data_IF_948651735221
#
_entry.id   IF_948651735221
#
_cell.length_a   1.000
_cell.length_b   1.000
_cell.length_c   1.000
_cell.angle_alpha   90.00
_cell.angle_beta   90.00
_cell.angle_gamma   90.00
#
_symmetry.space_group_name_H-M   'P 1'
#
loop_
_entity.id
_entity.type
_entity.pdbx_description
1 polymer ?
#
# COMPACT_ATOMS: atom_id res chain seq x y z
N UNK A 1 6.28 -16.12 -13.95
CA UNK A 1 5.43 -14.50 -14.53
C UNK A 1 5.33 -14.73 -15.91
N UNK A 2 4.09 -14.26 -16.31
CA UNK A 2 4.19 -14.12 -17.35
C UNK A 2 4.66 -12.48 -17.78
N UNK A 3 4.67 -12.14 -19.16
CA UNK A 3 4.92 -11.04 -19.64
C UNK A 3 3.53 -10.18 -19.28
N UNK A 4 3.86 -8.67 -18.87
CA UNK A 4 2.55 -7.75 -18.58
C UNK A 4 1.98 -7.91 -19.14
N UNK A 5 2.02 -7.38 -20.73
CA UNK A 5 1.25 -7.31 -21.93
C UNK A 5 0.21 -8.86 -21.66
N UNK A 6 0.66 -10.24 -21.45
CA UNK A 6 -0.60 -11.14 -21.59
C UNK A 6 -1.43 -11.09 -20.05
N UNK A 7 -0.65 -10.49 -18.90
CA UNK A 7 -1.53 -10.13 -17.75
C UNK A 7 -2.28 -8.73 -18.04
N UNK A 8 -2.22 -7.69 -19.04
CA UNK A 8 -2.74 -6.70 -19.45
C UNK A 8 -4.06 -7.08 -20.08
N UNK A 9 -4.21 -7.89 -20.92
CA UNK A 9 -4.85 -8.64 -21.98
C UNK A 9 -5.96 -9.17 -20.64
N UNK A 10 -5.89 -10.00 -19.88
CA UNK A 10 -6.16 -10.78 -19.16
C UNK A 10 -7.09 -10.03 -18.21
N UNK A 11 -6.30 -8.79 -17.72
CA UNK A 11 -7.17 -7.65 -16.64
C UNK A 11 -8.16 -6.73 -17.66
N UNK A 12 -7.89 -6.70 -19.26
CA UNK A 12 -8.97 -6.31 -19.58
C UNK A 12 -10.15 -6.98 -20.16
N UNK A 13 -9.72 -8.52 -19.86
CA UNK A 13 -10.99 -9.06 -20.46
C UNK A 13 -11.95 -9.94 -19.07
N UNK A 14 -11.20 -9.18 -17.51
CA UNK A 14 -11.99 -9.49 -16.41
C UNK A 14 -13.49 -9.14 -16.65
N UNK A 15 -14.43 -10.16 -16.54
CA UNK A 15 -15.98 -9.98 -16.44
C UNK A 15 -16.26 -8.71 -14.96
N UNK A 16 -17.03 -7.74 -15.33
CA UNK A 16 -17.52 -6.99 -14.32
C UNK A 16 -18.66 -7.53 -13.16
N UNK A 17 -19.88 -8.52 -13.63
CA UNK A 17 -20.88 -9.21 -13.28
C UNK A 17 -19.86 -10.64 -12.28
N UNK A 18 -19.09 -10.98 -12.88
CA UNK A 18 -17.87 -12.25 -12.28
C UNK A 18 -17.61 -11.80 -11.19
N UNK A 19 -16.80 -10.79 -11.12
CA UNK A 19 -16.52 -10.31 -10.14
C UNK A 19 -17.10 -9.58 -9.01
N UNK A 20 -18.35 -8.86 -9.41
CA UNK A 20 -19.65 -8.35 -8.17
C UNK A 20 -20.16 -9.52 -7.86
N UNK A 21 -20.06 -10.47 -8.49
CA UNK A 21 -21.26 -11.59 -7.91
C UNK A 21 -20.16 -12.16 -6.86
N UNK A 22 -18.39 -12.37 -6.75
CA UNK A 22 -17.60 -12.70 -5.79
C UNK A 22 -17.83 -11.92 -4.78
N UNK A 23 -17.31 -10.42 -4.50
CA UNK A 23 -18.11 -8.80 -4.00
C UNK A 23 -18.94 -9.43 -3.25
N UNK A 24 -20.05 -9.27 -3.42
CA UNK A 24 -21.56 -9.90 -2.77
C UNK A 24 -20.86 -10.97 -2.14
N UNK A 25 -20.83 -12.08 -2.36
CA UNK A 25 -20.88 -13.59 -1.50
C UNK A 25 -19.95 -13.38 -0.41
N UNK A 26 -18.32 -12.37 -0.60
CA UNK A 26 -18.06 -11.97 0.23
C UNK A 26 -18.56 -10.73 1.18
N UNK A 27 -18.61 -9.79 1.03
CA UNK A 27 -19.62 -9.00 1.63
C UNK A 27 -18.90 -7.39 2.43
N UNK A 28 -18.99 -6.55 1.88
CA UNK A 28 -18.63 -5.40 2.43
C UNK A 28 -19.51 -4.31 2.41
N UNK A 29 -19.15 -3.42 3.37
CA UNK A 29 -19.66 -2.12 3.84
C UNK A 29 -18.49 -1.54 4.08
N UNK A 30 -18.19 0.18 3.77
CA UNK A 30 -16.99 0.72 4.46
C UNK A 30 -17.89 1.33 5.20
N UNK A 31 -17.08 1.42 6.37
CA UNK A 31 -17.82 1.94 7.70
C UNK A 31 -17.22 3.41 7.86
N UNK A 32 -16.10 3.84 7.08
CA UNK A 32 -15.36 5.08 7.30
C UNK A 32 -14.70 5.31 8.29
N UNK A 33 -13.78 4.10 9.16
CA UNK A 33 -12.97 4.03 10.58
C UNK A 33 -12.06 4.44 10.26
N UNK A 34 -11.36 3.99 9.03
CA UNK A 34 -10.17 5.48 9.19
C UNK A 34 -8.80 4.50 9.40
N UNK A 35 -9.06 3.12 9.51
CA UNK A 35 -7.64 2.12 10.08
C UNK A 35 -6.42 1.65 8.39
N UNK A 36 -7.81 2.21 7.29
CA UNK A 36 -6.46 1.22 6.01
C UNK A 36 -6.17 3.59 5.75
N UNK A 37 -6.10 4.18 6.40
CA UNK A 37 -5.49 5.46 6.03
C UNK A 37 -4.45 5.86 7.02
N UNK A 38 -4.20 4.80 8.42
CA UNK A 38 -3.20 5.34 8.82
C UNK A 38 -1.65 4.20 8.66
N UNK A 39 -0.96 4.29 9.76
CA UNK A 39 0.24 3.43 9.61
C UNK A 39 0.06 2.05 10.34
N UNK A 40 0.92 1.42 10.44
CA UNK A 40 1.06 0.40 10.72
C UNK A 40 1.81 0.13 11.41
N UNK A 41 1.68 -0.38 13.07
CA UNK A 41 2.45 -1.46 14.03
C UNK A 41 2.01 -2.85 13.34
N UNK A 42 3.15 -3.41 13.83
CA UNK A 42 3.35 -5.28 13.56
C UNK A 42 2.70 -5.94 14.55
N UNK A 43 2.20 -5.38 15.65
CA UNK A 43 1.73 -5.75 16.40
C UNK A 43 0.04 -5.29 17.13
N UNK A 44 -0.30 -4.32 16.19
CA UNK A 44 -1.63 -3.93 15.92
C UNK A 44 -2.21 -5.18 15.34
N UNK A 45 -3.57 -4.87 15.60
CA UNK A 45 -4.52 -5.62 14.54
C UNK A 45 -4.52 -5.29 13.23
N UNK A 46 -4.43 -5.70 12.06
CA UNK A 46 -4.35 -5.27 10.99
C UNK A 46 -3.10 -5.36 10.65
N UNK A 47 -1.78 -4.80 11.43
CA UNK A 47 -0.36 -5.09 11.03
C UNK A 47 0.11 -6.41 10.35
N UNK A 48 1.27 -5.97 9.55
CA UNK A 48 1.88 -7.10 8.33
C UNK A 48 2.84 -7.73 9.48
N UNK A 49 3.54 -8.82 9.07
CA UNK A 49 4.10 -9.82 10.04
C UNK A 49 5.66 -9.25 9.53
N UNK A 50 6.38 -8.76 10.44
CA UNK A 50 7.55 -7.99 10.86
C UNK A 50 9.14 -8.39 10.48
N UNK A 51 9.05 -9.41 9.22
CA UNK A 51 9.69 -10.67 8.95
C UNK A 51 10.04 -10.63 7.39
N UNK A 52 11.01 -9.38 7.01
CA UNK A 52 11.44 -9.45 5.90
C UNK A 52 13.10 -10.43 5.61
N UNK A 53 13.16 -11.28 7.20
CA UNK A 53 14.09 -12.20 6.86
C UNK A 53 14.00 -13.50 6.07
N UNK A 54 14.66 -13.64 4.88
CA UNK A 54 14.16 -15.00 3.91
C UNK A 54 15.60 -15.58 4.81
N UNK A 55 15.28 -16.81 5.10
CA UNK A 55 16.43 -18.04 6.15
C UNK A 55 15.90 -19.03 5.81
N UNK A 56 16.23 -19.64 4.69
CA UNK A 56 16.24 -20.96 4.90
C UNK A 56 16.87 -21.85 6.02
N UNK A 57 15.75 -23.27 6.63
CA UNK A 57 16.50 -24.29 6.69
C UNK A 57 15.06 -25.14 6.87
N UNK A 58 14.89 -26.49 6.61
CA UNK A 58 14.10 -27.26 7.03
C UNK A 58 14.68 -28.39 7.74
N UNK A 59 14.10 -29.83 8.34
CA UNK A 59 14.36 -31.17 8.61
C UNK A 59 13.94 -30.68 10.51
N UNK A 60 13.64 -31.25 10.55
CA UNK A 60 12.64 -33.12 10.35
C UNK A 60 12.85 -33.92 11.51
N UNK A 61 11.50 -34.48 12.18
CA UNK A 61 11.64 -35.53 12.70
C UNK A 61 11.32 -34.58 14.70
N UNK A 62 11.30 -35.97 15.75
CA UNK A 62 10.31 -37.06 15.77
C UNK A 62 10.50 -37.58 17.46
N UNK A 63 9.39 -38.40 17.97
CA UNK A 63 8.86 -38.41 19.17
C UNK A 63 9.83 -38.71 20.25
N UNK A 64 8.70 -38.40 21.54
CA UNK A 64 9.97 -38.50 22.85
C UNK A 64 9.34 -38.05 23.93
N UNK A 65 8.98 -37.95 25.16
CA UNK A 65 9.56 -39.12 26.63
C UNK A 65 11.27 -38.46 27.12
N UNK A 66 11.23 -38.19 28.63
CA UNK A 66 10.40 -38.07 29.64
C UNK A 66 11.02 -36.88 30.74
N UNK A 67 10.26 -36.39 31.86
CA UNK A 67 10.78 -35.90 32.89
C UNK A 67 10.37 -34.84 34.05
N UNK A 68 10.21 -34.71 35.06
CA UNK A 68 10.03 -34.47 36.56
C UNK A 68 10.82 -33.25 36.68
N UNK A 69 9.94 -32.02 37.34
CA UNK A 69 10.20 -31.07 38.34
C UNK A 69 11.52 -30.50 38.81
N UNK A 70 11.82 -29.54 39.65
CA UNK A 70 12.82 -28.58 39.74
C UNK A 70 12.42 -26.81 39.67
N UNK A 71 11.87 -26.15 40.57
CA UNK A 71 11.91 -26.19 42.20
C UNK A 71 13.12 -24.94 42.42
N UNK A 72 12.01 -23.89 42.70
CA UNK A 72 12.51 -22.04 42.94
C UNK A 72 14.06 -21.18 42.77
N UNK A 73 14.34 -20.08 41.68
CA UNK A 73 14.99 -19.53 41.92
C UNK A 73 14.41 -18.25 41.92
N UNK A 74 14.79 -17.90 43.37
CA UNK A 74 14.49 -16.23 43.97
C UNK A 74 16.14 -15.39 43.42
N UNK A 75 16.21 -14.25 43.12
CA UNK A 75 16.61 -12.79 43.24
C UNK A 75 17.69 -12.62 42.65
N UNK A 76 17.89 -11.12 42.61
CA UNK A 76 19.29 -10.16 41.97
C UNK A 76 19.16 -10.30 40.59
N UNK A 77 18.41 -9.26 39.61
CA UNK A 77 18.38 -7.72 40.00
C UNK A 77 20.11 -7.40 39.28
N UNK A 78 20.12 -7.00 38.30
CA UNK A 78 21.08 -5.91 37.77
C UNK A 78 20.12 -5.37 36.05
N UNK A 79 20.09 -4.37 36.34
CA UNK A 79 19.12 -3.79 35.46
C UNK A 79 19.81 -3.39 33.86
N UNK A 80 19.15 -4.24 32.55
CA UNK A 80 18.78 -3.51 31.66
C UNK A 80 17.69 -3.59 31.20
N UNK A 81 17.04 -2.15 31.71
CA UNK A 81 16.13 -1.87 30.92
C UNK A 81 16.57 -0.64 29.85
N UNK A 82 16.74 -1.84 28.62
CA UNK A 82 17.05 -1.22 27.12
C UNK A 82 15.56 -1.10 26.70
N UNK A 83 15.31 0.32 26.67
CA UNK A 83 14.20 0.88 25.99
C UNK A 83 14.13 -0.07 24.74
N UNK A 84 12.83 -0.75 24.97
CA UNK A 84 11.94 -1.72 23.74
C UNK A 84 11.86 -0.24 23.52
N UNK A 85 12.47 0.46 22.47
CA UNK A 85 11.41 1.35 21.72
C UNK A 85 10.02 0.35 21.06
N UNK A 86 8.86 1.50 20.99
CA UNK A 86 7.59 0.80 20.38
C UNK A 86 7.83 0.91 18.76
N UNK A 87 7.75 -0.44 18.34
CA UNK A 87 8.51 -0.92 16.73
C UNK A 87 7.64 0.30 16.05
N UNK A 88 8.59 0.66 15.85
CA UNK A 88 8.67 2.24 14.89
C UNK A 88 7.56 1.75 13.49
N UNK A 89 6.23 2.45 13.70
CA UNK A 89 4.99 2.55 13.14
C UNK A 89 5.30 2.58 11.78
N UNK A 90 5.57 1.48 10.63
CA UNK A 90 5.00 1.46 9.19
C UNK A 90 4.40 2.86 8.87
N UNK A 91 4.53 4.26 8.13
CA UNK A 91 4.13 4.89 7.72
C UNK A 91 2.84 4.41 6.27
N UNK A 92 1.74 4.63 6.67
CA UNK A 92 0.64 4.45 5.53
C UNK A 92 1.43 4.78 3.91
N UNK A 93 1.35 3.40 3.35
CA UNK A 93 1.55 3.64 2.14
C UNK A 93 0.82 2.72 1.21
N UNK A 94 0.31 3.37 -0.15
CA UNK A 94 -0.85 3.40 -0.65
C UNK A 94 -0.09 3.77 -2.14
N UNK A 95 -0.32 3.66 -3.10
CA UNK A 95 0.63 3.32 -4.17
C UNK A 95 -0.61 4.49 -5.19
N UNK A 96 0.24 5.91 -5.61
CA UNK A 96 -0.62 6.54 -6.61
C UNK A 96 0.12 6.61 -8.05
N UNK A 97 -0.78 6.78 -8.83
CA UNK A 97 -0.51 7.13 -10.06
C UNK A 97 0.04 9.16 -11.09
N UNK A 98 0.20 9.24 -11.57
CA UNK A 98 0.76 10.80 -12.09
C UNK A 98 -0.82 11.13 -12.21
N UNK A 99 -1.75 10.64 -12.61
CA UNK A 99 -2.72 11.52 -13.13
C UNK A 99 -3.41 11.37 -11.94
N UNK A 100 -3.77 9.85 -11.09
CA UNK A 100 -4.72 10.38 -9.43
C UNK A 100 -3.82 11.30 -8.64
N UNK A 101 -2.59 11.53 -8.62
CA UNK A 101 -2.00 12.61 -7.90
C UNK A 101 -2.36 14.44 -8.07
N UNK A 102 -2.95 14.23 -9.96
CA UNK A 102 -3.51 15.74 -10.04
C UNK A 102 -4.96 15.76 -9.60
N UNK A 103 -5.47 14.37 -9.77
CA UNK A 103 -7.07 14.17 -9.31
C UNK A 103 -7.16 14.52 -7.95
N UNK A 104 -6.72 13.95 -7.16
CA UNK A 104 -6.40 14.52 -5.41
C UNK A 104 -5.74 15.84 -5.22
N UNK A 105 -5.15 16.09 -5.85
CA UNK A 105 -4.49 17.70 -5.83
C UNK A 105 -5.52 18.82 -6.47
N UNK A 106 -6.51 18.70 -7.43
CA UNK A 106 -7.72 19.10 -7.76
C UNK A 106 -9.07 18.87 -6.66
N UNK A 107 -8.69 17.72 -6.25
CA UNK A 107 -10.09 17.64 -5.18
C UNK A 107 -10.06 18.10 -3.88
N UNK A 108 -8.61 18.18 -3.61
CA UNK A 108 -7.94 19.19 -2.05
C UNK A 108 -8.21 20.62 -2.33
N UNK A 109 -7.84 21.45 -3.43
CA UNK A 109 -7.83 22.30 -3.41
C UNK A 109 -9.61 22.90 -3.12
N UNK A 110 -10.47 21.93 -4.26
CA UNK A 110 -11.61 22.37 -4.32
C UNK A 110 -12.16 21.89 -2.73
N UNK A 111 -11.60 21.07 -1.57
CA UNK A 111 -11.88 21.06 -1.00
C UNK A 111 -11.82 21.96 0.71
N UNK A 112 -10.51 22.14 0.60
CA UNK A 112 -9.84 23.20 1.67
C UNK A 112 -9.83 25.04 0.97
N UNK A 113 -9.51 25.30 0.30
CA UNK A 113 -9.49 26.79 -0.75
C UNK A 113 -7.94 26.83 -1.20
N UNK A 114 -7.07 26.21 -0.67
CA UNK A 114 -5.81 26.30 -0.86
C UNK A 114 -4.98 24.88 -2.22
N UNK A 115 -4.52 26.16 -2.71
CA UNK A 115 -3.50 24.94 -4.02
C UNK A 115 -2.59 24.00 -3.24
N UNK A 116 -2.38 22.71 -3.83
CA UNK A 116 -1.81 21.75 -3.43
C UNK A 116 -0.74 21.41 -4.44
N UNK A 117 0.33 21.29 -3.94
CA UNK A 117 1.08 20.60 -5.04
C UNK A 117 1.72 18.93 -4.48
N UNK A 118 3.14 18.96 -5.78
CA UNK A 118 2.69 17.15 -5.76
C UNK A 118 3.31 16.69 -4.33
N UNK A 119 4.14 17.42 -3.48
CA UNK A 119 4.51 16.69 -2.13
C UNK A 119 3.06 16.55 -0.78
N UNK A 120 2.76 17.61 -1.28
CA UNK A 120 1.13 17.78 -0.24
C UNK A 120 0.31 16.61 -0.89
N UNK A 121 0.28 15.86 -1.83
CA UNK A 121 -0.34 14.49 -2.24
C UNK A 121 0.56 13.34 -2.29
N UNK A 122 1.96 13.49 -2.56
CA UNK A 122 2.50 12.02 -2.63
C UNK A 122 3.97 12.44 -2.28
N UNK A 123 4.66 11.26 -2.23
CA UNK A 123 6.06 10.96 -1.54
C UNK A 123 6.49 10.03 -2.18
N UNK A 124 7.72 9.53 -2.87
CA UNK A 124 8.53 8.91 -3.68
C UNK A 124 8.60 7.41 -2.90
N UNK A 125 7.94 6.35 -3.22
CA UNK A 125 8.28 5.38 -3.30
C UNK A 125 9.30 4.76 -2.29
N UNK A 126 8.83 4.19 -0.64
CA UNK A 126 10.03 4.21 -0.08
C UNK A 126 11.42 3.19 -0.41
N UNK A 127 10.59 2.07 -0.99
CA UNK A 127 11.23 1.01 -1.51
C UNK A 127 12.80 1.26 -2.45
N UNK A 128 13.63 0.63 -2.35
CA UNK A 128 15.13 1.20 -3.15
C UNK A 128 15.65 2.06 -2.41
N UNK A 129 15.07 3.28 -1.16
CA UNK A 129 15.76 4.37 -0.80
C UNK A 129 16.36 3.85 -0.12
N UNK A 130 17.95 4.27 0.76
CA UNK A 130 18.49 4.44 1.86
C UNK A 130 18.69 5.60 2.49
N UNK A 131 18.90 5.52 3.89
CA UNK A 131 19.07 7.19 4.50
C UNK A 131 20.65 7.62 4.19
N UNK A 132 20.85 8.66 4.15
CA UNK A 132 22.05 9.78 4.10
C UNK A 132 22.24 9.50 5.68
N UNK A 133 23.42 10.17 5.91
CA UNK A 133 24.22 10.48 7.22
C UNK A 133 23.69 11.41 8.07
N UNK A 134 22.34 12.37 7.06
CA UNK A 134 21.97 13.32 7.57
C UNK A 134 20.69 12.76 7.62
N UNK A 135 20.18 11.67 7.41
CA UNK A 135 18.84 10.71 7.98
C UNK A 135 18.16 10.97 6.22
N UNK A 136 18.41 11.81 5.69
CA UNK A 136 17.32 12.05 4.50
C UNK A 136 17.60 10.62 3.38
N UNK A 137 16.22 10.35 2.32
CA UNK A 137 16.20 9.60 1.55
C UNK A 137 17.01 9.86 0.49
N UNK A 138 17.95 8.72 0.01
CA UNK A 138 18.69 8.89 -1.37
C UNK A 138 18.28 7.75 -1.96
N UNK A 139 18.34 7.70 -3.25
CA UNK A 139 18.40 6.99 -4.68
C UNK A 139 17.63 6.60 -5.64
N UNK A 140 17.09 5.50 -5.99
CA UNK A 140 16.28 5.29 -6.72
C UNK A 140 15.31 4.13 -6.32
N UNK A 141 13.96 5.01 -6.77
CA UNK A 141 12.94 4.49 -6.29
C UNK A 141 11.64 4.34 -7.75
N UNK A 142 10.40 3.46 -7.31
CA UNK A 142 9.54 3.05 -8.79
C UNK A 142 8.33 3.69 -8.26
N UNK A 143 7.10 4.50 -8.96
CA UNK A 143 5.63 4.80 -8.61
C UNK A 143 6.37 5.94 -7.31
N UNK A 144 5.07 6.46 -6.92
CA UNK A 144 4.79 7.09 -6.05
C UNK A 144 3.96 6.38 -5.07
N UNK A 145 3.76 7.01 -3.26
CA UNK A 145 2.84 6.55 -2.71
C UNK A 145 2.28 8.05 -1.98
N UNK A 146 0.74 7.66 -1.23
CA UNK A 146 0.56 8.82 -0.90
C UNK A 146 1.48 9.61 0.64
N UNK A 147 1.55 10.56 0.14
CA UNK A 147 1.86 11.50 1.51
C UNK A 147 1.19 11.41 2.38
N UNK A 148 2.64 11.23 3.52
CA UNK A 148 1.65 11.01 5.26
C UNK A 148 1.92 12.30 6.35
N UNK A 149 1.61 12.43 7.54
CA UNK A 149 2.00 13.33 8.11
C UNK A 149 3.02 13.28 9.30
N UNK A 150 3.09 13.64 10.09
CA UNK A 150 4.26 13.36 11.30
C UNK A 150 3.86 12.28 12.04
N UNK A 151 2.97 11.59 11.92
CA UNK A 151 2.21 10.67 12.56
C UNK A 151 2.59 9.46 11.58
N UNK A 152 2.80 9.21 10.61
CA UNK A 152 2.97 8.54 9.76
C UNK A 152 1.43 8.07 8.79
N UNK A 153 0.06 8.94 9.06
CA UNK A 153 -1.23 8.75 8.68
C UNK A 153 -0.75 9.06 7.32
N UNK A 154 -2.12 8.87 6.47
CA UNK A 154 -2.10 9.34 5.28
C UNK A 154 -2.62 10.87 5.46
N UNK A 155 -2.11 11.95 4.62
CA UNK A 155 -2.17 13.00 5.18
C UNK A 155 -3.41 13.84 4.68
N UNK A 156 -4.70 13.24 3.92
CA UNK A 156 -6.03 13.24 3.70
C UNK A 156 -7.05 12.33 5.01
N UNK A 157 -6.20 12.05 5.96
CA UNK A 157 -6.94 11.17 6.95
C UNK A 157 -7.35 12.54 7.99
N UNK A 158 -8.45 12.72 8.52
CA UNK A 158 -8.93 13.75 9.71
C UNK A 158 -9.58 12.65 10.84
N UNK A 159 -9.34 12.25 12.17
CA UNK A 159 -10.26 11.96 13.11
C UNK A 159 -10.86 12.90 13.98
N UNK A 160 -12.13 12.74 13.94
CA UNK A 160 -13.68 13.32 14.87
C UNK A 160 -13.74 12.65 15.69
N UNK A 161 -13.79 13.02 17.22
CA UNK A 161 -14.43 11.83 18.15
C UNK A 161 -14.94 10.32 17.95
N UNK A 162 -13.45 9.89 17.42
CA UNK A 162 -13.18 9.04 17.54
C UNK A 162 -13.07 7.94 15.94
N UNK A 163 -13.81 8.80 15.28
CA UNK A 163 -14.30 8.28 13.66
C UNK A 163 -13.39 8.82 12.94
N UNK A 164 -12.76 8.07 12.22
CA UNK A 164 -12.06 8.82 10.94
C UNK A 164 -12.77 9.02 9.72
N UNK A 165 -12.07 10.04 9.01
CA UNK A 165 -12.45 10.65 7.28
C UNK A 165 -11.37 10.81 6.55
N UNK A 166 -11.78 10.22 5.49
CA UNK A 166 -11.07 10.64 3.92
C UNK A 166 -11.61 11.71 3.66
N UNK A 167 -10.43 13.10 3.34
CA UNK A 167 -10.76 14.27 3.34
C UNK A 167 -11.84 14.29 1.64
N UNK A 168 -11.01 13.78 1.21
CA UNK A 168 -10.83 13.62 -0.68
C UNK A 168 -11.80 12.07 -1.15
N UNK A 169 -12.39 11.62 0.28
CA UNK A 169 -13.07 10.49 -0.39
C UNK A 169 -13.78 9.92 -1.15
N UNK A 170 -14.56 11.10 -2.21
CA UNK A 170 -15.04 10.38 -3.38
C UNK A 170 -14.11 10.80 -4.65
N UNK A 171 -12.58 11.30 -4.41
CA UNK A 171 -11.63 11.81 -5.28
C UNK A 171 -10.38 10.45 -5.09
N UNK A 172 -10.47 9.53 -3.70
CA UNK A 172 -9.46 8.58 -3.23
C UNK A 172 -9.39 8.07 -5.21
N UNK A 173 -7.51 7.95 -4.76
CA UNK A 173 -7.17 6.72 -5.78
C UNK A 173 -7.52 5.28 -5.48
N UNK A 174 -7.38 4.29 -6.90
CA UNK A 174 -8.04 3.41 -7.45
C UNK A 174 -7.38 2.54 -6.49
N UNK A 175 -6.41 1.89 -5.50
CA UNK A 175 -6.06 1.22 -4.40
C UNK A 175 -6.83 1.55 -2.90
N UNK A 176 -6.89 2.77 -2.84
CA UNK A 176 -7.87 3.27 -1.71
C UNK A 176 -9.46 3.20 -1.97
N UNK A 177 -9.79 3.31 -3.00
CA UNK A 177 -10.88 3.05 -3.32
C UNK A 177 -11.68 2.19 -3.83
N UNK A 178 -10.36 0.55 -4.18
CA UNK A 178 -10.95 -0.53 -4.33
C UNK A 178 -10.84 -1.71 -2.61
N UNK A 179 -9.86 -1.04 -2.00
CA UNK A 179 -9.89 -1.84 -0.52
C UNK A 179 -11.20 -1.63 -0.07
N UNK A 180 -11.44 -3.29 0.67
CA UNK A 180 -10.08 -4.23 1.00
C UNK A 180 -10.19 -5.39 -0.24
N UNK A 181 -10.63 -5.10 -1.68
CA UNK A 181 -10.32 -5.98 -2.70
C UNK A 181 -9.20 -5.50 -3.48
N UNK A 182 -8.44 -6.91 -3.79
CA UNK A 182 -7.62 -6.95 -4.93
C UNK A 182 -7.66 -8.45 -6.28
N UNK A 183 -7.19 -8.36 -7.01
CA UNK A 183 -7.22 -9.30 -7.86
C UNK A 183 -6.32 -10.36 -8.28
N UNK A 184 -6.23 -11.47 -7.88
CA UNK A 184 -5.13 -12.35 -8.18
C UNK A 184 -4.58 -12.59 -9.78
N UNK A 185 -4.27 -11.36 -10.07
CA UNK A 185 -3.27 -11.48 -11.86
C UNK A 185 -1.60 -11.13 -11.11
N UNK A 186 -1.14 -11.31 -11.95
CA UNK A 186 0.48 -11.13 -12.43
C UNK A 186 0.25 -9.78 -11.99
N UNK A 187 1.36 -8.95 -11.44
CA UNK A 187 2.23 -7.78 -12.04
C UNK A 187 0.99 -6.62 -11.42
N UNK A 188 -0.05 -6.84 -10.52
CA UNK A 188 -0.73 -6.43 -9.90
C UNK A 188 -0.84 -6.10 -8.30
N UNK A 189 -0.58 -4.99 -8.04
CA UNK A 189 -0.46 -4.56 -6.36
C UNK A 189 -1.35 -5.11 -5.47
N UNK A 190 -0.68 -5.93 -4.74
CA UNK A 190 -1.61 -6.45 -3.64
C UNK A 190 -1.38 -5.34 -2.49
N UNK A 191 -2.56 -5.11 -1.72
CA UNK A 191 -2.51 -4.86 -0.39
C UNK A 191 -1.59 -5.28 0.69
N UNK A 192 -0.75 -4.70 1.58
CA UNK A 192 0.11 -4.98 2.70
C UNK A 192 -1.27 -5.88 3.45
N UNK A 193 -0.68 -7.76 4.16
CA UNK A 193 -1.24 -8.67 5.02
C UNK A 193 -1.66 -9.52 3.79
N UNK A 194 -1.62 -11.10 4.35
CA UNK A 194 -1.84 -11.43 3.27
C UNK A 194 -4.05 -12.00 3.26
N UNK A 195 -4.29 -12.21 2.35
CA UNK A 195 -5.84 -12.73 1.78
C UNK A 195 -6.52 -13.04 3.32
N UNK A 196 -7.66 -12.45 4.03
CA UNK A 196 -8.28 -13.28 4.60
C UNK A 196 -9.52 -13.94 4.36
N UNK A 197 -9.63 -13.43 2.94
CA UNK A 197 -10.98 -14.19 2.20
C UNK A 197 -10.65 -14.18 0.89
N UNK A 198 -11.68 -14.56 0.01
CA UNK A 198 -11.36 -14.76 -1.26
C UNK A 198 -12.19 -15.29 -2.44
N UNK A 199 -12.93 -15.32 -3.35
CA UNK A 199 -13.75 -15.86 -3.97
C UNK A 199 -13.58 -15.89 -5.46
N UNK A 200 -13.17 -16.63 -6.74
CA UNK A 200 -12.45 -16.55 -8.18
C UNK A 200 -10.83 -15.97 -8.12
N UNK A 201 -11.10 -14.79 -8.83
CA UNK A 201 -10.26 -13.86 -9.13
C UNK A 201 -9.89 -12.70 -7.57
N UNK A 202 -11.27 -12.44 -6.95
CA UNK A 202 -11.25 -11.61 -5.79
C UNK A 202 -10.48 -11.81 -4.91
N UNK A 203 -9.78 -11.65 -3.97
CA UNK A 203 -8.89 -11.33 -2.50
C UNK A 203 -9.46 -10.36 -2.08
N UNK A 204 -9.68 -10.98 -0.38
CA UNK A 204 -10.13 -9.62 0.24
C UNK A 204 -9.06 -9.86 1.57
N UNK A 205 -8.79 -8.30 1.56
CA UNK A 205 -7.84 -8.09 2.93
C UNK A 205 -8.18 -7.92 3.99
N UNK A 206 -7.92 -7.51 5.21
CA UNK A 206 -8.29 -7.72 6.66
C UNK A 206 -8.82 -6.15 6.38
N UNK A 207 -10.44 -6.12 7.09
CA UNK A 207 -10.80 -4.88 6.85
C UNK A 207 -12.29 -5.27 8.27
N UNK A 208 -12.33 -4.05 9.30
CA UNK A 208 -13.73 -4.34 9.78
C UNK A 208 -15.16 -4.39 8.64
N UNK A 209 -15.07 -3.93 7.55
CA UNK A 209 -16.39 -3.61 6.68
C UNK A 209 -16.85 -4.91 5.81
N UNK A 210 -15.58 -5.82 6.28
CA UNK A 210 -15.95 -7.50 5.44
C UNK A 210 -17.54 -8.33 6.23
N UNK A 211 -18.02 -8.77 5.46
CA UNK A 211 -19.19 -9.64 5.86
C UNK A 211 -20.48 -9.47 5.96
N UNK A 212 -20.64 -7.89 5.56
CA UNK A 212 -21.51 -6.98 6.04
C UNK A 212 -22.25 -6.98 4.16
N UNK A 213 -23.62 -6.80 4.63
CA UNK A 213 -24.74 -6.63 2.99
C UNK A 213 -24.07 -5.53 2.31
N UNK A 214 -23.92 -6.09 0.84
CA UNK A 214 -23.65 -5.09 -0.19
C UNK A 214 -24.73 -4.95 -1.18
N UNK A 215 -25.33 -4.07 -1.51
CA UNK A 215 -25.93 -4.22 -2.92
C UNK A 215 -25.06 -4.18 -4.23
N UNK A 216 -25.91 -4.74 -4.92
CA UNK A 216 -25.83 -5.89 -6.34
C UNK A 216 -25.13 -4.20 -7.37
N UNK A 217 -25.96 -2.84 -6.96
CA UNK A 217 -25.09 -1.66 -7.77
C UNK A 217 -23.93 -1.49 -6.81
N UNK A 218 -23.52 -1.39 -5.38
CA UNK A 218 -22.51 -1.04 -5.16
C UNK A 218 -21.21 -2.12 -5.38
N UNK A 219 -22.07 -3.34 -5.07
CA UNK A 219 -20.65 -4.22 -5.77
C UNK A 219 -19.98 -4.57 -7.09
N UNK A 220 -20.86 -4.15 -8.25
CA UNK A 220 -20.91 -3.63 -9.45
C UNK A 220 -19.88 -2.26 -10.01
N UNK A 221 -20.52 -1.22 -8.96
CA UNK A 221 -19.68 0.04 -9.17
C UNK A 221 -18.00 -0.38 -8.16
N UNK A 222 -17.68 -1.31 -7.26
CA UNK A 222 -16.59 -1.82 -6.78
C UNK A 222 -16.10 -2.96 -7.72
N UNK A 223 -16.60 -3.60 -8.45
CA UNK A 223 -15.87 -4.82 -8.77
C UNK A 223 -15.68 -3.42 -10.49
N UNK A 224 -15.84 -2.82 -11.10
CA UNK A 224 -15.55 -1.75 -12.32
C UNK A 224 -14.54 -0.98 -12.24
N UNK A 225 -14.44 -0.54 -10.48
CA UNK A 225 -13.09 -0.01 -10.05
C UNK A 225 -12.02 -0.84 -10.02
N UNK A 226 -12.28 -2.09 -9.23
CA UNK A 226 -11.28 -3.20 -9.41
C UNK A 226 -10.60 -3.32 -10.53
N UNK A 227 -11.13 -4.00 -11.44
CA UNK A 227 -10.75 -3.95 -13.15
C UNK A 227 -10.34 -2.87 -13.48
N UNK A 228 -10.92 -1.49 -13.30
CA UNK A 228 -9.87 -0.10 -14.06
C UNK A 228 -8.96 -0.46 -12.99
N UNK A 229 -8.75 -0.69 -11.85
CA UNK A 229 -7.36 -0.65 -10.93
C UNK A 229 -6.68 -1.70 -11.68
N UNK A 230 -7.00 -2.76 -11.82
CA UNK A 230 -6.12 -3.82 -12.11
C UNK A 230 -5.36 -3.91 -13.76
N UNK A 231 -6.49 -2.97 -14.25
CA UNK A 231 -5.42 -2.36 -16.01
C UNK A 231 -4.33 -1.51 -16.01
N UNK A 232 -4.93 -0.55 -14.82
CA UNK A 232 -4.15 0.72 -14.74
C UNK A 232 -2.62 0.49 -14.29
N UNK A 233 -2.53 0.04 -13.15
CA UNK A 233 -1.70 -1.05 -12.52
C UNK A 233 -0.26 -1.79 -13.42
N UNK A 234 -1.28 -2.24 -14.30
CA UNK A 234 -0.28 -2.91 -15.59
C UNK A 234 0.01 -2.34 -16.44
N UNK A 235 -0.92 -0.73 -16.68
CA UNK A 235 -0.30 -0.19 -17.75
C UNK A 235 0.70 0.63 -17.33
N UNK A 236 0.58 1.17 -16.32
CA UNK A 236 1.73 2.22 -15.77
C UNK A 236 3.07 1.31 -15.45
N UNK A 237 3.03 0.09 -14.49
CA UNK A 237 3.98 -0.72 -14.58
C UNK A 237 4.89 -1.40 -16.35
N UNK A 238 3.98 -1.07 -17.09
CA UNK A 238 4.69 -1.41 -18.62
C UNK A 238 4.85 0.15 -19.48
N UNK A 239 4.79 1.02 -18.90
CA UNK A 239 5.15 2.66 -18.89
C UNK A 239 6.14 3.16 -18.68
N UNK A 240 6.38 2.49 -17.30
CA UNK A 240 7.77 2.63 -16.16
C UNK A 240 8.76 1.66 -16.84
N UNK A 241 8.52 0.47 -17.21
CA UNK A 241 9.70 -0.77 -17.77
C UNK A 241 9.92 0.05 -19.41
N UNK A 242 8.93 0.68 -20.19
CA UNK A 242 9.21 1.27 -21.21
C UNK A 242 9.78 2.26 -21.51
N UNK A 243 9.60 3.08 -20.18
CA UNK A 243 10.31 4.47 -20.26
C UNK A 243 11.61 4.34 -19.08
N UNK A 244 12.24 3.59 -18.59
CA UNK A 244 12.92 3.48 -17.53
C UNK A 244 14.45 3.73 -18.42
N UNK A 245 14.61 5.29 -17.89
CA UNK A 245 16.48 5.42 -18.65
C UNK A 245 17.68 5.79 -17.16
N UNK A 246 18.12 4.82 -17.14
CA UNK A 246 19.49 4.60 -16.21
C UNK A 246 20.40 6.11 -16.05
N UNK A 247 20.42 6.67 -17.16
CA UNK A 247 20.87 8.06 -16.62
C UNK A 247 20.40 8.90 -16.32
N UNK A 248 19.01 8.83 -15.76
CA UNK A 248 18.44 10.07 -15.45
C UNK A 248 19.04 10.68 -13.74
N UNK A 249 19.67 9.67 -12.84
CA UNK A 249 20.47 10.24 -11.55
C UNK A 249 21.57 10.96 -11.76
N UNK A 250 22.35 10.57 -13.01
CA UNK A 250 23.03 11.78 -13.75
C UNK A 250 22.90 13.37 -14.27
N UNK A 251 21.72 13.87 -13.90
CA UNK A 251 20.45 14.50 -14.92
C UNK A 251 19.95 14.96 -13.41
N UNK A 252 19.50 14.70 -12.21
CA UNK A 252 18.74 15.37 -11.13
C UNK A 252 19.31 16.25 -10.39
N UNK A 253 17.97 16.90 -10.10
CA UNK A 253 18.48 18.23 -9.61
C UNK A 253 18.80 17.90 -7.72
N UNK A 254 18.43 16.48 -7.14
CA UNK A 254 18.76 16.29 -5.89
C UNK A 254 18.80 14.89 -5.79
N UNK A 255 19.12 14.00 -4.39
CA UNK A 255 19.41 13.07 -4.22
C UNK A 255 18.43 11.63 -4.52
N UNK A 256 17.50 11.98 -4.57
CA UNK A 256 15.97 10.57 -5.35
C UNK A 256 15.72 10.95 -6.92
N UNK A 257 15.92 9.73 -7.55
CA UNK A 257 15.09 9.94 -8.78
C UNK A 257 13.81 8.56 -8.66
N UNK A 258 12.49 9.17 -8.80
CA UNK A 258 11.28 8.62 -8.77
C UNK A 258 11.26 8.15 -10.50
N UNK A 259 10.94 7.06 -11.00
CA UNK A 259 10.26 6.89 -11.98
C UNK A 259 9.38 6.15 -12.07
N UNK A 260 8.78 6.76 -12.76
CA UNK A 260 6.64 6.58 -12.95
C UNK A 260 6.40 6.07 -14.34
N UNK A 261 4.88 6.01 -14.60
CA UNK A 261 4.87 5.60 -16.17
C UNK A 261 5.22 7.20 -16.97
N UNK A 262 5.26 8.50 -16.71
CA UNK A 262 5.43 9.66 -17.24
C UNK A 262 7.21 9.76 -17.59
N UNK A 263 7.96 8.94 -16.91
CA UNK A 263 9.17 8.92 -16.84
C UNK A 263 10.05 9.15 -15.79
N UNK A 264 11.33 9.77 -15.69
CA UNK A 264 12.25 10.19 -14.44
C UNK A 264 11.70 11.15 -13.89
N UNK A 265 11.34 11.63 -13.09
CA UNK A 265 11.12 13.19 -12.10
C UNK A 265 12.23 12.89 -10.68
N UNK A 266 12.30 14.30 -9.92
CA UNK A 266 12.90 14.62 -8.50
C UNK A 266 11.51 14.07 -7.64
N UNK A 267 11.69 14.40 -6.52
CA UNK A 267 11.30 13.74 -5.59
C UNK A 267 10.29 14.63 -5.04
N UNK A 268 9.88 15.88 -5.95
CA UNK A 268 8.94 17.00 -5.87
C UNK A 268 7.74 16.49 -6.94
N UNK A 269 8.04 15.29 -7.94
CA UNK A 269 7.36 15.24 -8.95
C UNK A 269 7.48 16.00 -10.55
N UNK A 270 8.78 16.86 -10.30
CA UNK A 270 9.31 17.78 -11.53
C UNK A 270 10.10 16.61 -12.88
N UNK A 271 10.18 16.64 -13.74
CA UNK A 271 10.33 15.84 -14.07
C UNK A 271 12.00 16.51 -14.65
N UNK A 272 12.40 15.01 -14.96
CA UNK A 272 13.74 15.23 -15.05
C UNK A 272 14.43 15.25 -16.83
N UNK A 273 14.55 16.63 -17.26
CA UNK A 273 14.86 16.57 -19.03
C UNK A 273 15.22 15.30 -19.28
N UNK A 274 14.89 14.85 -20.40
CA UNK A 274 15.79 13.85 -21.31
C UNK A 274 16.88 14.64 -22.32
N UNK A 275 18.05 13.48 -23.19
CA UNK A 275 18.61 14.42 -24.18
C UNK A 275 17.89 14.63 -25.51
#
# INVERSE_FOLDING_TARGET
>A
MEPLETELARARELDVGDLADAIESIGFECTRCGGCCTGYAPDEPGGAPADGANGSDGEGGDDGDDGEEGDDGEGGDDGDDGDVGEPAREPHTATVFPDEVRAVADAAEDAFGEAYDWRDVARPMPYGLVASEDGEPVGETFEWALATDDCGDCTFYEETDGSGACTVHDSRPLICRTYPFSVALGGTSQPMGEAVDGEGMVRAHECEGLGRDISRTDAEALAAALRERAVRELEEAIAVRDGYDPTAVDRADGDVVVFDSEGPKNADGAPIDGE
#
